data_IF_773075525244
#
_entry.id   IF_773075525244
#
_cell.length_a   1.000
_cell.length_b   1.000
_cell.length_c   1.000
_cell.angle_alpha   90.00
_cell.angle_beta   90.00
_cell.angle_gamma   90.00
#
_symmetry.space_group_name_H-M   'P 1'
#
loop_
_entity.id
_entity.type
_entity.pdbx_description
1 polymer ?
#
# COMPACT_ATOMS: atom_id res chain seq x y z
N UNK A 1 -5.94 -9.15 -8.74
CA UNK A 1 -6.52 -9.37 -7.34
C UNK A 1 -7.45 -7.63 -7.10
N UNK A 2 -8.50 -8.07 -6.07
CA UNK A 2 -8.90 -6.49 -6.52
C UNK A 2 -8.61 -6.11 -4.75
N UNK A 3 -9.16 -5.04 -4.06
CA UNK A 3 -8.59 -4.51 -3.02
C UNK A 3 -8.97 -5.12 -1.73
N UNK A 4 -9.75 -6.24 -1.88
CA UNK A 4 -10.26 -7.00 -0.45
C UNK A 4 -9.17 -7.74 -0.35
N UNK A 5 -9.21 -8.70 -1.75
CA UNK A 5 -8.35 -10.19 -1.61
C UNK A 5 -6.94 -9.47 -1.38
N UNK A 6 -6.49 -8.28 -1.77
CA UNK A 6 -5.04 -7.77 -1.31
C UNK A 6 -4.82 -7.27 0.05
N UNK A 7 -5.94 -6.83 0.83
CA UNK A 7 -5.89 -6.86 2.23
C UNK A 7 -6.05 -8.16 2.67
N UNK A 8 -6.69 -9.24 2.47
CA UNK A 8 -6.44 -10.44 3.34
C UNK A 8 -4.92 -10.80 2.76
N UNK A 9 -4.76 -10.56 1.85
CA UNK A 9 -2.90 -11.18 1.80
C UNK A 9 -2.23 -10.48 2.61
N UNK A 10 -2.62 -8.89 2.63
CA UNK A 10 -1.62 -8.06 3.69
C UNK A 10 -1.66 -8.99 4.97
N UNK A 11 -2.77 -8.87 5.68
CA UNK A 11 -3.36 -9.74 6.87
C UNK A 11 -2.31 -10.86 6.90
N UNK A 12 -2.61 -11.62 5.91
CA UNK A 12 -1.45 -13.51 6.25
C UNK A 12 -0.30 -13.15 6.47
N UNK A 13 0.24 -12.24 5.25
CA UNK A 13 2.13 -11.79 5.78
C UNK A 13 2.04 -11.20 6.96
N UNK A 14 1.55 -10.42 7.50
CA UNK A 14 1.47 -9.54 8.79
C UNK A 14 1.38 -11.09 9.81
N UNK A 15 0.42 -11.99 10.03
CA UNK A 15 0.18 -12.96 10.81
C UNK A 15 1.43 -14.26 11.08
N UNK A 16 1.50 -13.99 9.78
CA UNK A 16 3.01 -15.29 9.32
C UNK A 16 4.40 -14.45 9.58
N UNK A 17 4.55 -13.86 8.98
CA UNK A 17 6.06 -13.24 9.04
C UNK A 17 6.10 -11.96 9.75
N UNK A 18 5.42 -11.03 10.45
CA UNK A 18 5.50 -10.30 11.17
C UNK A 18 5.83 -10.05 12.33
N UNK A 19 4.61 -10.91 13.15
CA UNK A 19 4.65 -11.30 14.51
C UNK A 19 5.90 -11.65 15.03
N UNK A 20 6.89 -12.24 14.62
CA UNK A 20 8.02 -12.55 15.44
C UNK A 20 9.54 -11.63 14.21
N UNK A 21 9.11 -10.91 13.71
CA UNK A 21 10.12 -9.91 12.99
C UNK A 21 10.71 -8.95 13.75
N UNK A 22 12.21 -8.97 13.86
CA UNK A 22 13.41 -8.12 14.48
C UNK A 22 12.81 -6.56 14.57
N UNK A 23 12.20 -6.23 12.86
CA UNK A 23 11.85 -4.92 13.03
C UNK A 23 10.63 -4.42 13.02
N UNK A 24 9.93 -5.08 13.60
CA UNK A 24 7.84 -5.17 13.96
C UNK A 24 8.08 -3.43 15.25
N UNK A 25 8.94 -3.55 15.56
CA UNK A 25 8.67 -1.92 16.81
C UNK A 25 9.63 -1.07 16.22
N UNK A 26 10.07 -1.18 15.46
CA UNK A 26 11.44 -0.29 14.11
C UNK A 26 10.51 0.74 13.41
N UNK A 27 10.66 2.09 13.54
CA UNK A 27 9.94 2.34 12.48
C UNK A 27 10.17 2.30 11.27
N UNK A 28 8.83 2.54 10.30
CA UNK A 28 8.10 2.23 9.17
C UNK A 28 9.41 2.34 8.35
N UNK A 29 9.79 2.89 8.22
CA UNK A 29 11.16 3.33 6.94
C UNK A 29 12.18 2.14 7.04
N UNK A 30 12.86 1.85 8.14
CA UNK A 30 13.46 0.96 8.99
C UNK A 30 12.85 -1.04 8.76
N UNK A 31 11.54 -1.13 9.03
CA UNK A 31 10.68 -2.01 8.73
C UNK A 31 10.78 -1.98 7.02
N UNK A 32 10.44 -1.61 6.16
CA UNK A 32 10.78 -1.38 4.99
C UNK A 32 12.00 -1.19 4.44
N UNK A 33 13.23 -0.94 4.67
CA UNK A 33 14.91 -0.88 4.56
C UNK A 33 15.52 -2.14 4.54
N UNK A 34 14.41 -3.01 5.43
CA UNK A 34 15.64 -4.65 6.64
C UNK A 34 14.73 -5.50 6.16
N UNK A 35 12.99 -5.42 6.11
CA UNK A 35 12.25 -6.56 5.92
C UNK A 35 11.76 -6.64 4.63
N UNK A 36 11.80 -7.77 4.12
CA UNK A 36 11.67 -8.48 2.66
C UNK A 36 10.05 -8.40 2.60
N UNK A 37 9.57 -9.03 3.85
CA UNK A 37 8.08 -8.50 4.26
C UNK A 37 7.08 -7.33 4.13
N UNK A 38 7.98 -6.86 5.28
CA UNK A 38 7.81 -5.06 5.73
C UNK A 38 7.90 -4.52 4.11
N UNK A 39 8.57 -5.05 3.21
CA UNK A 39 8.63 -4.07 1.43
C UNK A 39 7.19 -4.82 0.87
N UNK A 40 7.35 -5.93 1.03
CA UNK A 40 6.20 -6.91 0.05
C UNK A 40 4.46 -6.26 0.92
N UNK A 41 4.37 -5.96 2.01
CA UNK A 41 2.84 -5.41 2.96
C UNK A 41 3.12 -3.73 2.21
N UNK A 42 3.94 -3.07 1.72
CA UNK A 42 4.30 -1.54 1.45
C UNK A 42 3.60 -1.56 -0.22
N UNK A 43 4.29 -2.36 -0.81
CA UNK A 43 3.84 -2.21 -1.85
C UNK A 43 2.16 -3.26 -2.37
N UNK A 44 1.71 -3.81 -1.60
CA UNK A 44 0.61 -4.38 -1.55
C UNK A 44 -0.47 -2.98 -1.12
N UNK A 45 -0.06 -2.23 -0.07
CA UNK A 45 -0.50 -1.38 0.51
C UNK A 45 -0.51 -0.18 -0.84
N UNK A 46 0.09 -0.02 -1.69
CA UNK A 46 -0.04 1.15 -2.68
C UNK A 46 -1.16 0.70 -3.46
N UNK A 47 -0.63 -0.66 -3.99
CA UNK A 47 -2.25 -1.31 -4.76
C UNK A 47 -3.17 -0.89 -4.38
N UNK A 48 -3.41 -0.96 -3.10
CA UNK A 48 -4.64 -1.08 -2.82
C UNK A 48 -5.23 0.66 -2.78
N UNK A 49 -4.50 1.75 -2.21
CA UNK A 49 -4.62 2.96 -2.79
C UNK A 49 -4.71 3.80 -3.87
N UNK A 50 -3.84 2.85 -5.12
CA UNK A 50 -4.62 3.58 -6.44
C UNK A 50 -5.75 2.53 -6.88
N UNK A 51 -6.33 1.10 -6.58
CA UNK A 51 -7.57 1.04 -6.95
C UNK A 51 -8.40 1.81 -6.23
N UNK A 52 -8.38 1.75 -4.94
CA UNK A 52 -9.44 3.20 -4.14
C UNK A 52 -9.45 4.08 -5.22
N UNK A 53 -8.30 4.91 -5.20
CA UNK A 53 -8.44 6.28 -6.47
C UNK A 53 -9.04 5.86 -7.36
N UNK A 54 -8.52 4.96 -8.04
CA UNK A 54 -9.31 4.41 -9.18
C UNK A 54 -10.51 4.00 -9.18
N UNK A 55 -11.54 3.86 -8.17
CA UNK A 55 -12.63 3.74 -7.99
C UNK A 55 -13.85 4.82 -7.69
N UNK A 56 -12.93 5.63 -6.76
CA UNK A 56 -13.19 7.21 -6.17
C UNK A 56 -13.58 7.82 -7.27
N UNK A 57 -12.23 7.68 -8.60
CA UNK A 57 -12.50 8.52 -9.53
C UNK A 57 -13.59 8.34 -10.82
N UNK A 58 -13.89 7.03 -10.69
CA UNK A 58 -14.94 6.30 -11.69
C UNK A 58 -16.19 7.12 -11.20
N UNK A 59 -16.42 6.46 -10.12
CA UNK A 59 -17.79 6.97 -9.08
C UNK A 59 -18.00 8.40 -9.25
N UNK A 60 -17.03 9.50 -9.15
CA UNK A 60 -17.41 11.05 -9.33
C UNK A 60 -17.19 11.80 -10.81
N UNK A 61 -17.30 10.69 -11.94
CA UNK A 61 -16.66 10.94 -12.70
C UNK A 61 -15.52 12.02 -13.36
N UNK A 62 -14.77 11.95 -12.59
CA UNK A 62 -13.25 13.02 -12.50
C UNK A 62 -12.37 12.69 -13.97
N UNK A 63 -12.06 13.47 -15.09
CA UNK A 63 -10.99 12.88 -15.73
C UNK A 63 -9.81 12.68 -15.47
N UNK A 64 -8.84 11.61 -15.92
CA UNK A 64 -7.53 11.50 -15.11
C UNK A 64 -6.95 12.38 -15.41
N UNK A 65 -6.84 13.52 -16.14
CA UNK A 65 -6.22 14.74 -16.69
C UNK A 65 -5.89 15.97 -16.03
N UNK A 66 -7.03 15.63 -14.43
CA UNK A 66 -7.05 16.59 -13.48
C UNK A 66 -6.51 15.51 -11.92
N UNK A 67 -5.45 14.63 -12.68
CA UNK A 67 -5.01 13.96 -11.15
C UNK A 67 -3.14 13.63 -10.98
N UNK A 68 -2.85 14.13 -12.25
CA UNK A 68 -1.47 14.48 -12.39
C UNK A 68 -0.40 15.12 -11.59
N UNK A 69 -1.54 16.29 -11.08
CA UNK A 69 -0.76 17.41 -10.13
C UNK A 69 -1.01 17.41 -8.74
N UNK A 70 -1.73 16.19 -8.35
CA UNK A 70 -1.74 16.32 -6.54
C UNK A 70 -0.70 15.26 -6.66
N UNK A 71 -0.17 14.50 -6.74
CA UNK A 71 0.94 13.39 -7.07
C UNK A 71 2.41 13.76 -7.33
N UNK A 72 2.33 15.14 -7.05
CA UNK A 72 3.63 15.10 -7.49
C UNK A 72 4.45 15.57 -6.16
N UNK A 73 5.81 14.22 -5.66
CA UNK A 73 6.25 14.38 -4.46
C UNK A 73 7.14 15.61 -4.26
N UNK A 74 7.40 16.39 -5.46
CA UNK A 74 8.34 17.93 -5.16
C UNK A 74 7.58 19.03 -4.88
N UNK A 75 5.99 19.25 -4.71
CA UNK A 75 5.80 20.65 -4.02
C UNK A 75 5.09 20.50 -2.75
#
# INVERSE_FOLDING_TARGET
MNAKETRIQIINIQEQHCRRCEYLFGSYQHCIENCEWGKAVYQLRIGVLVQIKDTFQKAMGIPIGIVLYAVNPNN
#
